data_IF_493395646164
#
_entry.id   IF_493395646164
#
_cell.length_a   1.000
_cell.length_b   1.000
_cell.length_c   1.000
_cell.angle_alpha   90.00
_cell.angle_beta   90.00
_cell.angle_gamma   90.00
#
_symmetry.space_group_name_H-M   'P 1'
#
loop_
_entity.id
_entity.type
_entity.pdbx_description
1 polymer ?
#
# COMPACT_ATOMS: atom_id res chain seq x y z
N UNK A 1 -33.20 -2.75 -61.49
CA UNK A 1 -31.46 -2.80 -61.70
C UNK A 1 -31.15 -2.22 -60.62
N UNK A 2 -30.69 -2.40 -59.81
CA UNK A 2 -29.22 -1.61 -59.01
C UNK A 2 -30.21 -0.22 -58.17
N UNK A 3 -30.67 -0.56 -56.95
CA UNK A 3 -30.47 -1.28 -55.48
C UNK A 3 -29.50 -1.03 -55.42
N UNK A 4 -29.15 -0.57 -53.66
CA UNK A 4 -27.87 -0.65 -53.15
C UNK A 4 -26.90 0.28 -52.73
N UNK A 5 -26.32 0.08 -51.40
CA UNK A 5 -26.43 0.03 -50.03
C UNK A 5 -25.82 0.98 -49.70
N UNK A 6 -26.05 2.14 -48.31
CA UNK A 6 -25.45 2.36 -47.56
C UNK A 6 -25.31 1.05 -46.21
N UNK A 7 -23.98 1.15 -45.45
CA UNK A 7 -23.70 0.23 -44.40
C UNK A 7 -22.90 0.86 -44.06
N UNK A 8 -23.07 1.23 -42.63
CA UNK A 8 -22.65 1.85 -40.82
C UNK A 8 -21.49 0.41 -40.32
N UNK A 9 -20.52 0.79 -40.07
CA UNK A 9 -19.85 0.22 -39.42
C UNK A 9 -20.35 -0.45 -37.45
N UNK A 10 -21.18 -1.08 -37.52
CA UNK A 10 -21.30 -1.65 -36.37
C UNK A 10 -20.71 -2.85 -35.40
N UNK A 11 -19.23 -2.54 -34.24
CA UNK A 11 -18.74 -3.51 -33.99
C UNK A 11 -19.20 -4.30 -32.99
N UNK A 12 -19.90 -5.82 -33.01
CA UNK A 12 -20.67 -6.87 -31.91
C UNK A 12 -20.02 -7.00 -30.97
N UNK A 13 -20.08 -6.05 -30.10
CA UNK A 13 -20.22 -6.90 -28.81
C UNK A 13 -21.18 -7.62 -27.85
N UNK A 14 -21.31 -8.92 -28.40
CA UNK A 14 -21.86 -9.77 -27.73
C UNK A 14 -21.17 -11.57 -27.60
N UNK A 15 -21.30 -11.78 -26.74
CA UNK A 15 -20.85 -13.09 -26.16
C UNK A 15 -20.54 -12.86 -24.69
N UNK A 16 -20.34 -12.32 -24.21
CA UNK A 16 -19.79 -12.22 -22.57
C UNK A 16 -21.39 -12.66 -21.13
N UNK A 17 -22.27 -12.67 -22.21
CA UNK A 17 -23.79 -12.74 -21.08
C UNK A 17 -23.94 -14.15 -20.84
N UNK A 18 -23.94 -14.75 -22.71
CA UNK A 18 -24.43 -16.11 -22.82
C UNK A 18 -23.89 -17.42 -21.89
N UNK A 19 -22.05 -17.07 -21.96
CA UNK A 19 -21.36 -17.82 -21.43
C UNK A 19 -21.47 -17.63 -19.52
N UNK A 20 -22.40 -17.07 -19.17
CA UNK A 20 -22.80 -16.75 -17.73
C UNK A 20 -23.71 -17.52 -17.81
N UNK A 21 -24.81 -17.44 -18.61
CA UNK A 21 -25.73 -18.17 -18.29
C UNK A 21 -25.70 -19.32 -18.85
N UNK A 22 -24.72 -20.04 -19.18
CA UNK A 22 -24.65 -21.58 -19.43
C UNK A 22 -23.77 -22.22 -18.87
N UNK A 23 -22.79 -21.16 -18.04
CA UNK A 23 -21.74 -21.55 -16.59
C UNK A 23 -22.76 -22.09 -15.84
N UNK A 24 -23.99 -21.47 -15.83
CA UNK A 24 -25.07 -21.24 -14.27
C UNK A 24 -25.97 -22.47 -14.76
N UNK A 25 -25.71 -23.01 -15.93
CA UNK A 25 -27.04 -24.19 -16.57
C UNK A 25 -26.66 -25.33 -15.87
N UNK A 26 -24.92 -25.37 -15.60
CA UNK A 26 -24.35 -26.15 -15.18
C UNK A 26 -24.21 -26.29 -13.70
N UNK A 27 -25.48 -26.76 -12.89
CA UNK A 27 -25.42 -26.45 -11.82
C UNK A 27 -24.64 -26.91 -10.64
N UNK A 28 -23.81 -26.43 -9.50
CA UNK A 28 -22.73 -26.10 -8.98
C UNK A 28 -22.41 -27.77 -8.28
N UNK A 29 -23.58 -28.66 -8.32
CA UNK A 29 -23.61 -30.01 -8.05
C UNK A 29 -22.25 -30.68 -8.46
N UNK A 30 -22.21 -30.33 -10.10
CA UNK A 30 -20.85 -30.57 -11.25
C UNK A 30 -19.63 -30.28 -10.66
N UNK A 31 -19.83 -29.00 -10.03
CA UNK A 31 -18.45 -28.52 -9.78
C UNK A 31 -17.73 -29.13 -8.96
N UNK A 32 -18.70 -29.40 -7.53
CA UNK A 32 -18.12 -30.40 -6.31
C UNK A 32 -17.85 -31.53 -6.43
N UNK A 33 -18.56 -32.18 -7.50
CA UNK A 33 -18.39 -33.70 -8.63
C UNK A 33 -16.77 -33.72 -8.71
N UNK A 34 -16.75 -32.55 -9.92
CA UNK A 34 -15.19 -32.53 -10.47
C UNK A 34 -14.21 -31.97 -9.51
N UNK A 35 -14.63 -31.06 -8.12
CA UNK A 35 -13.77 -30.88 -6.63
C UNK A 35 -13.41 -31.85 -6.31
N UNK A 36 -14.28 -32.92 -5.95
CA UNK A 36 -14.18 -34.40 -5.29
C UNK A 36 -13.31 -35.19 -5.94
N UNK A 37 -13.07 -35.48 -6.98
CA UNK A 37 -12.52 -36.04 -8.06
C UNK A 37 -10.65 -35.34 -8.29
N UNK A 38 -10.49 -34.39 -7.93
CA UNK A 38 -9.19 -33.67 -7.77
C UNK A 38 -9.02 -33.23 -6.70
N UNK A 39 -9.39 -32.88 -5.61
CA UNK A 39 -8.81 -32.89 -3.76
C UNK A 39 -10.26 -33.03 -3.20
N UNK A 40 -10.51 -34.24 -2.81
CA UNK A 40 -11.63 -34.71 -1.90
C UNK A 40 -11.66 -34.17 -0.42
N UNK A 41 -10.55 -33.71 0.18
CA UNK A 41 -10.15 -32.83 1.39
C UNK A 41 -11.10 -31.46 1.43
N UNK A 42 -10.66 -30.87 0.08
CA UNK A 42 -11.32 -29.40 -0.34
C UNK A 42 -12.56 -29.78 -0.52
N UNK A 43 -13.47 -30.50 -1.15
CA UNK A 43 -14.45 -30.74 -1.35
C UNK A 43 -15.30 -31.05 -0.06
N UNK A 44 -14.60 -31.79 0.90
CA UNK A 44 -15.32 -32.48 2.12
C UNK A 44 -15.33 -30.99 2.76
N UNK A 45 -14.55 -29.97 2.64
CA UNK A 45 -15.13 -28.70 3.36
C UNK A 45 -16.31 -27.70 2.80
N UNK A 46 -16.96 -28.24 1.68
CA UNK A 46 -17.84 -27.53 1.07
C UNK A 46 -19.25 -28.31 0.70
N UNK A 47 -19.97 -27.60 1.25
CA UNK A 47 -21.39 -28.18 1.09
C UNK A 47 -22.16 -28.08 -0.17
N UNK A 48 -22.45 -29.83 -0.15
CA UNK A 48 -23.29 -29.41 -2.21
C UNK A 48 -24.47 -28.51 -2.41
N UNK A 49 -24.62 -27.24 -1.67
CA UNK A 49 -25.91 -26.15 -1.85
C UNK A 49 -24.68 -25.07 -2.26
N UNK A 50 -23.68 -24.93 -1.47
CA UNK A 50 -22.74 -23.88 -1.44
C UNK A 50 -21.97 -23.41 -2.86
N UNK A 51 -22.63 -24.48 -3.78
CA UNK A 51 -22.64 -24.08 -5.49
C UNK A 51 -22.97 -22.27 -5.50
N UNK A 52 -23.83 -21.83 -4.43
CA UNK A 52 -23.90 -20.10 -4.76
C UNK A 52 -22.11 -19.07 -4.15
N UNK A 53 -21.31 -20.29 -3.25
CA UNK A 53 -20.38 -19.65 -2.68
C UNK A 53 -19.31 -19.63 -4.37
N UNK A 54 -19.25 -20.62 -4.52
CA UNK A 54 -18.11 -21.18 -5.66
C UNK A 54 -18.94 -20.28 -6.91
N UNK A 55 -19.83 -19.68 -7.29
CA UNK A 55 -20.41 -19.02 -8.26
C UNK A 55 -20.55 -17.65 -7.72
N UNK A 56 -20.51 -17.49 -6.81
CA UNK A 56 -20.60 -15.94 -6.49
C UNK A 56 -19.36 -15.28 -6.18
N UNK A 57 -17.80 -16.09 -6.47
CA UNK A 57 -16.67 -15.76 -6.73
C UNK A 57 -16.30 -14.57 -5.36
N UNK A 58 -16.98 -15.07 -4.01
CA UNK A 58 -16.56 -14.53 -3.13
C UNK A 58 -15.13 -14.08 -2.83
N UNK A 59 -13.97 -13.99 -2.94
CA UNK A 59 -12.87 -14.08 -2.16
C UNK A 59 -12.63 -12.65 -1.40
N UNK A 60 -13.81 -12.41 -0.88
CA UNK A 60 -13.79 -11.05 0.19
C UNK A 60 -13.95 -12.08 1.55
N UNK A 61 -14.02 -13.45 1.33
CA UNK A 61 -13.89 -13.97 2.62
C UNK A 61 -13.26 -15.70 3.13
N UNK A 62 -13.40 -16.27 3.86
CA UNK A 62 -12.38 -17.26 4.16
C UNK A 62 -11.11 -17.83 3.37
N UNK A 63 -10.85 -18.67 3.14
CA UNK A 63 -10.37 -19.86 2.84
C UNK A 63 -9.67 -18.67 1.03
N UNK A 64 -11.07 -18.43 0.33
CA UNK A 64 -10.90 -17.72 -1.10
C UNK A 64 -10.34 -16.63 -0.62
N UNK A 65 -10.24 -15.77 0.28
CA UNK A 65 -9.12 -14.66 0.76
C UNK A 65 -7.38 -14.89 0.09
N UNK A 66 -7.12 -16.35 0.47
CA UNK A 66 -5.65 -16.70 0.11
C UNK A 66 -4.88 -16.15 -1.33
N UNK A 67 -3.47 -16.28 -1.19
CA UNK A 67 -2.40 -15.50 -2.17
C UNK A 67 -2.55 -17.06 -2.85
N UNK A 68 -3.11 -17.54 -4.14
CA UNK A 68 -2.94 -18.67 -5.35
C UNK A 68 -4.11 -18.88 -5.92
N UNK A 69 -5.75 -19.01 -5.07
CA UNK A 69 -6.69 -19.87 -5.54
C UNK A 69 -7.62 -18.33 -6.29
N UNK A 70 -7.66 -17.11 -5.90
CA UNK A 70 -8.02 -16.52 -7.45
C UNK A 70 -7.02 -16.15 -7.83
N UNK A 71 -5.76 -16.02 -7.95
CA UNK A 71 -4.42 -15.83 -9.17
C UNK A 71 -4.52 -17.27 -10.05
N UNK A 72 -5.21 -18.03 -9.95
CA UNK A 72 -5.19 -19.29 -10.60
C UNK A 72 -6.45 -19.88 -11.34
N UNK A 73 -7.52 -19.04 -10.67
CA UNK A 73 -8.97 -19.03 -11.41
C UNK A 73 -9.52 -19.23 -12.20
N UNK A 74 -8.91 -18.46 -13.47
CA UNK A 74 -9.08 -18.53 -14.98
C UNK A 74 -8.69 -20.01 -15.23
N UNK A 75 -7.73 -20.33 -15.00
CA UNK A 75 -6.95 -21.28 -15.24
C UNK A 75 -8.07 -23.04 -14.95
N UNK A 76 -8.46 -22.55 -13.42
CA UNK A 76 -9.11 -23.89 -13.30
C UNK A 76 -10.31 -23.90 -13.13
N UNK A 77 -10.81 -22.64 -14.16
CA UNK A 77 -12.31 -22.56 -14.21
C UNK A 77 -12.79 -22.44 -15.87
N UNK A 78 -11.93 -23.49 -16.47
CA UNK A 78 -11.19 -23.45 -17.84
C UNK A 78 -11.99 -24.59 -18.27
N UNK A 79 -12.84 -24.20 -19.61
CA UNK A 79 -13.59 -25.27 -20.27
C UNK A 79 -12.68 -26.39 -21.10
N UNK A 80 -12.97 -27.94 -20.94
CA UNK A 80 -12.23 -28.38 -21.13
C UNK A 80 -11.69 -28.86 -22.73
N UNK A 81 -12.36 -28.16 -23.54
CA UNK A 81 -12.57 -28.29 -24.90
C UNK A 81 -11.33 -27.13 -25.62
N UNK A 82 -11.17 -26.33 -24.40
CA UNK A 82 -10.12 -25.36 -25.05
C UNK A 82 -8.75 -25.89 -25.42
N UNK A 83 -8.09 -25.03 -26.07
CA UNK A 83 -6.64 -25.70 -26.49
C UNK A 83 -5.67 -25.54 -25.43
N UNK A 84 -4.89 -26.80 -25.72
CA UNK A 84 -3.75 -26.63 -24.79
C UNK A 84 -2.40 -25.47 -24.47
N UNK A 85 -2.69 -24.59 -25.81
CA UNK A 85 -1.93 -23.45 -25.86
C UNK A 85 -2.73 -22.38 -24.84
N UNK A 86 -3.64 -21.96 -25.11
CA UNK A 86 -4.48 -21.33 -23.99
C UNK A 86 -4.40 -21.56 -22.62
N UNK A 87 -4.54 -22.81 -22.53
CA UNK A 87 -4.93 -23.39 -21.43
C UNK A 87 -3.37 -23.31 -20.50
N UNK A 88 -2.23 -23.28 -21.06
CA UNK A 88 -0.54 -23.37 -20.65
C UNK A 88 -0.77 -21.52 -20.41
N UNK A 89 -1.29 -20.57 -21.15
CA UNK A 89 -1.46 -19.02 -21.29
C UNK A 89 -1.75 -18.76 -19.91
N UNK A 90 -2.94 -19.18 -20.01
CA UNK A 90 -3.87 -18.83 -18.76
C UNK A 90 -2.89 -19.18 -17.25
N UNK A 91 -1.98 -20.57 -17.35
CA UNK A 91 -1.65 -21.10 -16.15
C UNK A 91 -0.57 -19.70 -15.57
N UNK A 92 -0.17 -19.68 -16.51
CA UNK A 92 1.74 -18.21 -16.66
C UNK A 92 0.82 -17.31 -16.24
N UNK A 93 0.00 -16.79 -17.00
CA UNK A 93 -0.63 -15.50 -16.25
C UNK A 93 -0.93 -15.67 -14.96
N UNK A 94 -1.36 -16.91 -14.06
CA UNK A 94 -1.56 -17.14 -12.82
C UNK A 94 -0.48 -17.02 -12.05
N UNK A 95 0.67 -17.11 -12.63
CA UNK A 95 2.12 -18.19 -11.92
C UNK A 95 2.60 -16.14 -12.38
N UNK A 96 2.33 -15.23 -12.65
CA UNK A 96 3.02 -13.86 -12.04
C UNK A 96 1.58 -13.30 -11.70
N UNK A 97 0.63 -13.32 -11.61
CA UNK A 97 -0.14 -13.04 -11.03
C UNK A 97 -0.02 -13.10 -9.31
N UNK A 98 0.16 -14.76 -9.03
CA UNK A 98 0.74 -14.96 -7.84
C UNK A 98 2.15 -14.34 -7.29
N UNK A 99 3.12 -14.53 -7.86
CA UNK A 99 4.21 -13.22 -7.31
C UNK A 99 3.79 -12.20 -7.37
N UNK A 100 3.38 -11.77 -8.56
CA UNK A 100 2.64 -10.10 -7.76
C UNK A 100 1.75 -10.20 -6.69
N UNK A 101 1.13 -11.15 -6.35
CA UNK A 101 0.30 -10.62 -5.05
C UNK A 101 1.35 -11.54 -3.57
N UNK A 102 2.35 -12.16 -3.75
CA UNK A 102 3.03 -12.33 -2.95
C UNK A 102 3.88 -10.72 -2.55
N UNK A 103 4.73 -10.37 -3.73
CA UNK A 103 5.16 -8.88 -3.81
C UNK A 103 4.53 -8.03 -2.90
N UNK A 104 2.91 -7.88 -3.36
CA UNK A 104 1.82 -6.56 -2.62
C UNK A 104 2.10 -7.24 -1.25
N UNK A 105 1.68 -8.91 -0.87
CA UNK A 105 1.93 -8.93 0.96
C UNK A 105 3.23 -8.64 1.60
N UNK A 106 4.09 -9.00 1.39
CA UNK A 106 5.49 -8.95 1.93
C UNK A 106 5.39 -7.24 1.97
N UNK A 107 5.16 -6.26 1.12
CA UNK A 107 5.58 -5.20 1.07
C UNK A 107 4.32 -4.41 2.32
N UNK A 108 3.07 -4.97 1.77
CA UNK A 108 2.06 -4.86 2.87
C UNK A 108 2.59 -5.28 4.28
N UNK A 109 2.72 -6.13 4.78
CA UNK A 109 3.34 -6.72 5.79
C UNK A 109 4.18 -6.00 6.37
N UNK A 110 5.43 -5.66 5.51
CA UNK A 110 6.69 -4.71 6.24
C UNK A 110 6.20 -3.57 6.25
N UNK A 111 5.51 -2.67 5.64
CA UNK A 111 4.10 -1.83 5.95
C UNK A 111 3.72 -1.47 7.31
N UNK A 112 3.09 -2.37 7.44
CA UNK A 112 2.47 -2.92 8.84
C UNK A 112 2.67 -2.55 9.95
N UNK A 113 4.16 -4.11 9.99
CA UNK A 113 4.95 -3.78 11.15
C UNK A 113 5.16 -2.16 11.42
N UNK A 114 6.07 -2.24 10.63
CA UNK A 114 6.93 -0.73 10.80
C UNK A 114 5.96 0.36 11.01
N UNK A 115 4.68 0.43 10.63
CA UNK A 115 3.27 1.76 11.07
C UNK A 115 2.93 0.85 12.24
N UNK A 116 2.88 0.03 12.64
CA UNK A 116 1.73 -0.69 13.80
C UNK A 116 3.03 -0.41 15.45
N UNK A 117 4.13 -0.42 15.11
CA UNK A 117 5.52 -1.18 16.23
C UNK A 117 6.27 0.29 16.14
N UNK A 118 6.69 0.38 15.04
CA UNK A 118 7.93 1.44 15.39
C UNK A 118 7.57 3.09 15.35
N UNK A 119 6.39 3.77 13.74
CA UNK A 119 5.83 4.59 13.72
C UNK A 119 4.74 5.39 14.55
N UNK A 120 4.11 3.93 14.95
CA UNK A 120 2.51 4.67 15.63
C UNK A 120 2.79 3.65 17.16
N UNK A 121 3.59 3.43 18.02
CA UNK A 121 3.77 2.89 18.99
C UNK A 121 1.87 3.06 19.73
N UNK A 122 1.01 2.23 20.03
CA UNK A 122 0.18 2.11 21.15
C UNK A 122 0.69 2.21 22.31
N UNK A 123 -0.04 2.68 23.50
CA UNK A 123 0.03 2.23 24.99
C UNK A 123 0.64 0.64 24.83
N UNK A 124 1.58 0.46 25.80
CA UNK A 124 1.78 -0.97 25.61
C UNK A 124 2.27 -1.79 24.44
N UNK A 125 2.65 -1.00 23.65
CA UNK A 125 3.81 -1.90 22.78
C UNK A 125 4.73 -2.10 23.24
N UNK A 126 5.50 -3.32 22.80
CA UNK A 126 6.57 -3.88 23.45
C UNK A 126 7.97 -3.33 22.84
N UNK A 127 9.32 -3.93 22.97
CA UNK A 127 10.22 -3.93 22.44
C UNK A 127 10.27 -4.34 21.40
N UNK A 128 10.77 -4.10 20.18
CA UNK A 128 10.88 -4.77 18.84
C UNK A 128 12.56 -5.20 18.60
N UNK A 129 12.82 -6.72 18.65
CA UNK A 129 14.19 -6.92 18.04
C UNK A 129 14.27 -7.13 16.69
N UNK A 130 15.21 -6.66 15.58
CA UNK A 130 15.42 -6.58 14.55
C UNK A 130 16.32 -7.50 14.16
N UNK A 131 16.18 -8.76 13.68
CA UNK A 131 17.17 -9.87 13.02
C UNK A 131 17.10 -9.91 11.65
N UNK A 132 19.07 -10.19 10.96
CA UNK A 132 18.98 -9.94 9.66
C UNK A 132 18.88 -11.45 9.18
N UNK A 133 18.03 -11.56 8.33
CA UNK A 133 17.74 -12.85 7.30
C UNK A 133 18.43 -12.61 5.82
N UNK A 134 19.11 -11.66 5.48
CA UNK A 134 19.00 -10.94 4.33
C UNK A 134 19.96 -12.68 3.36
N UNK A 135 20.73 -12.89 4.45
CA UNK A 135 21.67 -13.63 3.83
C UNK A 135 21.48 -15.48 5.01
N UNK A 136 20.73 -16.97 4.10
CA UNK A 136 20.40 -17.37 4.81
C UNK A 136 21.43 -18.46 5.28
N UNK A 137 22.39 -18.40 5.05
CA UNK A 137 23.73 -19.64 5.63
C UNK A 137 24.58 -18.92 6.25
N UNK A 138 24.17 -17.47 6.74
CA UNK A 138 24.99 -16.89 8.14
C UNK A 138 23.60 -17.02 9.05
N UNK A 139 22.62 -17.68 9.07
CA UNK A 139 21.48 -18.24 9.68
C UNK A 139 21.52 -18.02 11.47
N UNK A 140 22.67 -18.92 11.64
CA UNK A 140 23.16 -19.13 13.03
C UNK A 140 23.33 -18.13 13.78
N UNK A 141 24.12 -16.93 12.98
CA UNK A 141 24.54 -16.16 13.67
C UNK A 141 24.21 -14.91 13.49
N UNK A 142 23.18 -14.52 12.82
CA UNK A 142 22.52 -13.37 12.34
C UNK A 142 21.20 -13.66 12.80
N UNK A 143 20.52 -14.44 13.09
CA UNK A 143 19.40 -14.81 13.39
C UNK A 143 19.48 -15.98 14.82
N UNK A 144 19.62 -16.95 15.01
CA UNK A 144 19.33 -17.58 15.87
C UNK A 144 20.12 -17.25 17.37
N UNK A 145 21.18 -17.37 17.36
CA UNK A 145 22.27 -16.88 18.87
C UNK A 145 21.30 -15.45 19.23
N UNK A 146 21.54 -14.57 18.23
CA UNK A 146 21.00 -13.36 18.71
C UNK A 146 19.27 -13.66 19.13
N UNK A 147 18.81 -13.88 18.60
CA UNK A 147 17.28 -14.50 19.35
C UNK A 147 17.67 -15.00 20.49
N UNK A 148 18.60 -16.32 20.69
CA UNK A 148 18.49 -16.87 21.87
C UNK A 148 18.71 -16.22 23.15
N UNK A 149 20.07 -15.08 22.58
CA UNK A 149 20.31 -14.00 23.68
C UNK A 149 19.50 -13.33 24.46
N UNK A 150 18.62 -12.71 23.10
CA UNK A 150 17.53 -12.02 23.87
C UNK A 150 16.46 -12.75 24.41
N UNK A 151 15.83 -13.76 24.19
CA UNK A 151 14.90 -14.34 25.02
C UNK A 151 15.73 -14.43 25.87
N UNK A 152 16.82 -15.33 26.63
CA UNK A 152 17.39 -15.64 27.86
C UNK A 152 17.44 -14.44 28.74
N UNK A 153 18.02 -12.94 28.18
CA UNK A 153 17.93 -11.74 28.77
C UNK A 153 16.42 -11.54 29.53
N UNK A 154 15.73 -11.66 28.78
CA UNK A 154 14.09 -11.36 28.81
C UNK A 154 13.44 -12.07 29.75
N UNK A 155 14.07 -13.11 30.01
CA UNK A 155 13.12 -14.18 30.21
C UNK A 155 13.82 -14.01 32.07
N UNK A 156 14.99 -13.56 31.98
CA UNK A 156 15.95 -13.06 33.31
C UNK A 156 15.24 -11.63 33.85
N UNK A 157 14.92 -11.20 32.99
CA UNK A 157 14.25 -9.36 33.49
C UNK A 157 15.30 -8.52 33.36
N UNK A 158 17.05 -9.21 32.55
CA UNK A 158 17.86 -8.23 32.27
C UNK A 158 17.69 -7.29 30.48
N UNK A 159 18.39 -6.93 30.21
CA UNK A 159 18.34 -5.58 29.36
C UNK A 159 19.17 -7.08 27.93
N UNK A 160 18.97 -7.38 27.00
CA UNK A 160 19.36 -8.06 25.64
C UNK A 160 20.53 -6.46 25.43
N UNK A 161 21.61 -7.63 25.16
CA UNK A 161 22.92 -6.84 24.52
C UNK A 161 22.71 -5.99 22.83
N UNK A 162 21.33 -6.64 22.54
CA UNK A 162 21.33 -5.97 21.16
C UNK A 162 20.36 -5.26 21.54
N UNK A 163 20.33 -3.76 20.65
CA UNK A 163 19.35 -2.54 20.98
C UNK A 163 18.05 -3.17 20.29
N UNK A 164 16.91 -2.46 21.05
CA UNK A 164 15.82 -2.79 20.16
C UNK A 164 15.58 -1.91 18.98
N UNK A 165 15.03 -2.10 18.03
CA UNK A 165 14.88 -1.09 17.04
C UNK A 165 14.04 0.23 17.51
N UNK A 166 14.78 1.30 16.88
CA UNK A 166 14.70 2.41 17.42
C UNK A 166 12.91 2.86 16.82
N UNK A 167 11.93 3.00 17.66
CA UNK A 167 10.75 3.76 17.08
C UNK A 167 11.24 5.36 16.90
N UNK A 168 10.61 5.49 15.44
CA UNK A 168 10.05 6.41 15.10
C UNK A 168 9.45 7.34 15.75
N UNK A 169 9.86 8.43 16.58
CA UNK A 169 9.06 9.23 16.99
C UNK A 169 7.93 10.22 16.39
N UNK A 170 7.11 10.77 16.83
CA UNK A 170 5.68 11.01 16.05
C UNK A 170 5.65 12.43 15.34
N UNK A 171 6.40 11.86 14.31
CA UNK A 171 6.05 13.55 13.13
C UNK A 171 4.93 13.67 12.56
N UNK A 172 4.80 14.74 12.37
CA UNK A 172 3.53 15.51 12.33
C UNK A 172 2.61 15.10 11.72
N UNK A 173 1.60 14.79 12.56
CA UNK A 173 0.43 13.73 12.75
C UNK A 173 -0.45 14.93 11.88
N UNK A 174 -0.44 13.79 10.42
CA UNK A 174 -1.62 13.96 9.56
C UNK A 174 -3.05 14.39 10.97
N UNK A 175 -4.05 15.30 10.90
CA UNK A 175 -5.06 15.44 11.67
C UNK A 175 -5.88 14.45 10.70
N UNK A 176 -6.85 13.49 11.47
CA UNK A 176 -7.93 12.60 10.84
C UNK A 176 -9.21 13.86 10.71
N UNK A 177 -9.47 14.96 10.32
CA UNK A 177 -10.21 16.10 10.02
C UNK A 177 -10.39 15.04 9.07
N UNK A 178 -12.13 15.51 8.87
CA UNK A 178 -13.28 15.33 7.62
C UNK A 178 -13.53 16.83 7.06
N UNK A 179 -13.04 16.80 5.50
CA UNK A 179 -13.41 17.91 5.05
C UNK A 179 -14.38 17.28 3.62
N UNK A 180 -15.08 18.46 3.35
CA UNK A 180 -15.75 17.81 2.27
C UNK A 180 -15.75 18.87 1.12
N UNK A 181 -15.62 18.60 -0.17
CA UNK A 181 -15.57 19.35 -1.05
C UNK A 181 -16.70 19.24 -2.03
N UNK A 182 -17.51 20.36 -2.15
CA UNK A 182 -19.17 20.62 -3.24
C UNK A 182 -18.79 20.68 -4.15
N UNK A 183 -17.16 21.27 -5.19
CA UNK A 183 -17.07 21.26 -6.25
C UNK A 183 -16.42 19.82 -7.01
N UNK A 184 -17.03 18.95 -5.92
CA UNK A 184 -16.54 17.81 -6.79
C UNK A 184 -17.07 16.51 -5.98
N UNK A 185 -17.96 17.07 -5.20
CA UNK A 185 -19.25 16.08 -4.52
C UNK A 185 -18.46 14.77 -4.03
N UNK A 186 -17.21 15.20 -3.07
CA UNK A 186 -16.37 14.43 -2.40
C UNK A 186 -15.86 15.05 -0.64
N UNK A 187 -16.13 14.02 0.41
CA UNK A 187 -16.05 13.51 1.03
C UNK A 187 -14.17 13.39 1.63
N UNK A 188 -13.61 13.60 2.12
CA UNK A 188 -11.93 13.33 2.27
C UNK A 188 -11.28 13.62 3.83
N UNK A 189 -11.18 12.55 3.76
CA UNK A 189 -10.32 12.29 5.39
C UNK A 189 -9.15 12.18 5.69
N UNK A 190 -8.75 13.88 6.37
CA UNK A 190 -6.80 13.69 6.30
C UNK A 190 -6.56 15.19 5.87
N UNK A 191 -6.23 16.07 6.75
CA UNK A 191 -5.72 17.91 5.96
C UNK A 191 -4.79 17.54 5.07
N UNK A 192 -4.01 16.33 4.77
CA UNK A 192 -2.72 15.80 3.87
C UNK A 192 -3.63 15.72 2.38
N UNK A 193 -4.38 15.08 2.50
CA UNK A 193 -5.15 14.19 1.41
C UNK A 193 -6.21 15.68 1.06
N UNK A 194 -6.72 16.20 1.59
CA UNK A 194 -7.29 17.34 1.40
C UNK A 194 -6.61 18.54 0.83
N UNK A 195 -5.34 18.69 1.43
CA UNK A 195 -4.22 19.61 0.39
C UNK A 195 -4.29 19.27 -0.83
N UNK A 196 -3.69 17.59 -0.98
CA UNK A 196 -3.77 16.91 -2.35
C UNK A 196 -4.74 16.91 -3.02
N UNK A 197 -5.77 16.80 -2.54
CA UNK A 197 -7.13 16.82 -3.35
C UNK A 197 -7.25 18.45 -4.09
N UNK A 198 -7.17 19.52 -3.40
CA UNK A 198 -7.57 21.06 -3.46
C UNK A 198 -6.72 21.00 -5.22
N UNK A 199 -5.20 20.77 -4.75
CA UNK A 199 -3.76 20.60 -5.92
C UNK A 199 -3.89 19.89 -7.01
N UNK A 200 -5.26 18.78 -6.85
CA UNK A 200 -5.61 17.55 -7.95
C UNK A 200 -5.94 18.36 -9.45
N UNK A 201 -5.35 17.65 -10.64
CA UNK A 201 -6.32 18.07 -12.02
C UNK A 201 -7.46 18.25 -11.63
N UNK A 202 -7.97 17.17 -11.32
CA UNK A 202 -9.95 16.91 -11.38
C UNK A 202 -10.26 17.97 -10.31
N UNK A 203 -9.96 18.46 -9.38
CA UNK A 203 -10.49 19.74 -8.35
C UNK A 203 -10.30 21.10 -9.35
N UNK A 204 -9.07 21.57 -9.83
CA UNK A 204 -8.83 22.21 -10.63
C UNK A 204 -9.37 22.49 -11.59
N UNK A 205 -10.30 21.03 -12.35
CA UNK A 205 -11.26 21.55 -13.43
C UNK A 205 -12.42 21.89 -13.01
N UNK A 206 -12.89 21.15 -12.16
CA UNK A 206 -14.30 21.73 -11.56
C UNK A 206 -14.38 23.09 -10.90
N UNK A 207 -12.88 23.46 -10.64
CA UNK A 207 -13.06 25.22 -10.16
C UNK A 207 -13.23 25.97 -11.63
N UNK A 208 -12.11 25.80 -12.59
CA UNK A 208 -12.80 25.99 -14.06
C UNK A 208 -14.03 25.97 -14.39
N UNK A 209 -14.49 24.66 -14.55
CA UNK A 209 -16.12 25.14 -14.96
C UNK A 209 -16.71 25.32 -14.43
N UNK A 210 -16.90 25.74 -12.43
CA UNK A 210 -17.84 26.75 -12.19
C UNK A 210 -17.65 27.91 -12.55
N UNK A 211 -16.75 28.85 -12.56
CA UNK A 211 -15.85 30.06 -12.65
C UNK A 211 -16.50 30.49 -14.06
N UNK A 212 -16.80 29.72 -15.42
CA UNK A 212 -17.30 29.46 -16.61
C UNK A 212 -19.07 29.17 -16.95
N UNK A 213 -19.64 28.84 -15.66
CA UNK A 213 -21.37 28.44 -15.45
C UNK A 213 -21.32 29.72 -14.62
N UNK A 214 -20.74 30.44 -13.39
CA UNK A 214 -21.36 31.55 -12.71
C UNK A 214 -21.22 32.79 -13.76
N UNK A 215 -22.00 33.49 -13.86
CA UNK A 215 -22.25 34.70 -14.41
C UNK A 215 -21.38 36.11 -14.44
N UNK A 216 -20.75 37.33 -14.60
CA UNK A 216 -20.53 38.52 -13.43
C UNK A 216 -21.78 39.18 -12.68
N UNK A 217 -21.51 38.80 -11.45
CA UNK A 217 -22.29 39.72 -10.75
C UNK A 217 -22.06 41.22 -11.15
N UNK A 218 -23.56 41.58 -11.65
CA UNK A 218 -23.23 42.92 -12.31
C UNK A 218 -23.12 44.05 -11.14
N UNK A 219 -21.76 44.89 -11.98
CA UNK A 219 -21.22 46.26 -11.37
C UNK A 219 -22.22 47.42 -11.00
N UNK A 220 -22.21 46.92 -9.48
CA UNK A 220 -23.38 48.15 -9.14
C UNK A 220 -22.56 49.52 -9.23
N UNK A 221 -23.15 49.85 -10.28
CA UNK A 221 -22.49 51.44 -10.94
C UNK A 221 -23.56 52.64 -9.86
N UNK A 222 -23.01 52.99 -8.84
CA UNK A 222 -23.47 54.63 -8.40
C UNK A 222 -22.31 55.83 -8.15
N UNK A 223 -22.51 56.80 -8.43
CA UNK A 223 -21.45 58.08 -8.13
C UNK A 223 -21.33 58.81 -7.14
N UNK A 224 -20.68 59.26 -6.68
CA UNK A 224 -20.07 60.19 -5.06
C UNK A 224 -20.58 61.38 -4.67
N UNK A 225 -21.12 61.43 -2.99
CA UNK A 225 -20.83 62.74 -2.47
C UNK A 225 -21.32 62.39 -1.18
N UNK A 226 -20.69 62.84 -0.43
CA UNK A 226 -19.58 63.81 -0.41
C UNK A 226 -19.29 64.40 1.04
N UNK A 227 -18.20 65.17 2.02
CA UNK A 227 -17.46 65.93 2.75
C UNK A 227 -17.72 64.76 4.38
N UNK A 228 -17.52 65.14 5.21
CA UNK A 228 -15.96 66.17 6.00
C UNK A 228 -15.22 66.00 6.39
N UNK A 229 -13.68 66.02 6.52
CA UNK A 229 -12.87 65.61 7.75
C UNK A 229 -12.25 66.40 8.73
N UNK A 230 -11.35 66.15 9.37
CA UNK A 230 -10.39 65.41 9.56
C UNK A 230 -10.45 64.21 10.49
N UNK A 231 -9.63 63.88 11.64
CA UNK A 231 -8.35 64.90 12.05
C UNK A 231 -7.17 63.35 12.29
N UNK A 232 -5.69 63.79 12.10
CA UNK A 232 -4.64 62.96 12.78
C UNK A 232 -3.50 64.23 13.30
N UNK A 233 -3.23 64.15 14.46
CA UNK A 233 -1.24 63.30 13.49
C UNK A 233 -0.94 62.11 14.84
N UNK A 234 0.36 61.31 15.50
CA UNK A 234 1.49 61.90 15.16
C UNK A 234 2.34 60.78 15.27
N UNK A 235 3.57 61.24 14.53
CA UNK A 235 4.65 60.36 13.67
C UNK A 235 5.90 60.60 14.90
N UNK A 236 6.79 59.14 15.31
CA UNK A 236 7.74 58.50 15.30
C UNK A 236 8.04 56.94 14.66
N UNK A 237 8.61 56.83 14.45
CA UNK A 237 9.99 56.99 13.88
C UNK A 237 11.01 56.26 13.62
N UNK A 238 12.14 55.49 12.81
CA UNK A 238 12.51 53.98 13.04
C UNK A 238 13.85 54.38 13.35
N UNK A 239 14.76 53.48 14.46
CA UNK A 239 15.98 53.68 14.65
C UNK A 239 16.83 52.24 13.65
N UNK A 240 17.71 51.97 13.66
CA UNK A 240 18.59 50.95 12.61
C UNK A 240 19.79 51.01 13.71
N UNK A 241 19.77 49.71 14.41
CA UNK A 241 20.77 49.32 15.19
C UNK A 241 21.34 48.60 14.90
N UNK A 242 22.99 48.52 14.40
CA UNK A 242 24.12 47.45 13.34
C UNK A 242 24.92 47.21 14.26
N UNK A 243 25.30 45.45 14.50
CA UNK A 243 26.93 45.73 15.06
C UNK A 243 27.31 44.29 14.82
N UNK A 244 28.20 44.49 14.42
CA UNK A 244 28.68 43.41 13.62
C UNK A 244 29.82 41.91 15.07
N UNK A 245 29.62 41.49 15.06
CA UNK A 245 31.22 40.41 15.45
C UNK A 245 30.71 39.12 14.94
N UNK A 246 31.83 38.30 13.98
CA UNK A 246 32.92 37.33 14.34
C UNK A 246 33.24 36.73 15.18
N UNK A 247 34.08 35.66 14.72
CA UNK A 247 34.07 34.30 14.85
C UNK A 247 35.56 34.22 15.39
N UNK A 248 36.06 33.10 16.63
CA UNK A 248 37.14 32.28 15.91
C UNK A 248 36.48 31.27 16.53
N UNK A 249 36.79 29.88 16.56
CA UNK A 249 38.27 29.35 15.71
C UNK A 249 38.71 28.82 16.42
N UNK A 250 39.84 27.71 15.55
CA UNK A 250 40.72 26.87 15.93
C UNK A 250 40.27 25.58 16.82
N UNK A 251 41.01 24.04 16.72
CA UNK A 251 42.04 23.21 15.96
C UNK A 251 42.44 22.14 16.08
N UNK A 252 42.74 21.13 15.55
CA UNK A 252 43.18 20.68 15.66
C UNK A 252 43.34 18.90 17.03
N UNK A 253 44.06 17.60 16.52
CA UNK A 253 45.18 17.27 15.97
C UNK A 253 44.70 15.82 15.51
N UNK A 254 45.58 14.96 14.24
CA UNK A 254 45.63 13.25 14.48
C UNK A 254 46.39 12.60 15.46
N UNK A 255 46.23 11.42 14.83
CA UNK A 255 46.40 10.43 15.65
C UNK A 255 46.43 8.90 15.06
N UNK A 256 47.64 8.02 15.70
CA UNK A 256 47.50 6.79 15.22
C UNK A 256 48.37 5.86 15.79
N UNK A 257 48.05 4.05 15.70
CA UNK A 257 48.77 3.38 14.63
C UNK A 257 48.09 2.20 15.30
N UNK A 258 48.19 1.29 14.31
CA UNK A 258 48.81 -0.16 14.20
C UNK A 258 48.38 -1.21 14.66
N UNK A 259 48.25 -2.64 14.03
CA UNK A 259 47.77 -3.95 14.59
C UNK A 259 49.08 -4.93 14.48
N UNK A 260 49.37 -5.81 15.68
CA UNK A 260 49.84 -6.71 14.80
C UNK A 260 49.40 -8.20 15.66
N UNK A 261 49.22 -9.11 14.92
CA UNK A 261 48.57 -10.44 15.32
C UNK A 261 49.30 -11.51 15.03
N UNK A 262 49.36 -13.00 15.60
CA UNK A 262 49.57 -14.08 15.65
C UNK A 262 47.80 -14.89 16.03
N UNK A 263 47.96 -16.34 14.92
CA UNK A 263 48.86 -17.37 14.32
C UNK A 263 48.30 -18.74 15.31
N UNK A 264 47.70 -19.34 14.81
CA UNK A 264 47.70 -20.89 14.84
C UNK A 264 46.37 -21.70 15.83
N UNK A 265 46.05 -22.62 15.56
CA UNK A 265 46.29 -23.93 15.08
C UNK A 265 45.09 -25.22 14.45
N UNK A 266 45.24 -25.71 13.53
CA UNK A 266 44.25 -26.44 13.13
C UNK A 266 43.87 -27.61 13.99
N UNK A 267 42.74 -28.54 13.90
CA UNK A 267 42.16 -29.95 14.23
C UNK A 267 41.22 -29.91 13.36
N UNK A 268 41.30 -31.93 13.42
CA UNK A 268 40.15 -31.96 12.27
C UNK A 268 39.47 -33.50 12.88
N UNK A 269 38.45 -33.81 12.54
CA UNK A 269 37.78 -35.18 13.08
C UNK A 269 37.27 -35.29 14.00
N UNK A 270 36.50 -36.42 14.71
CA UNK A 270 35.54 -37.72 13.20
C UNK A 270 34.19 -37.54 14.11
N UNK A 271 33.45 -38.02 12.90
CA UNK A 271 32.03 -38.62 12.31
C UNK A 271 31.67 -39.75 13.39
N UNK A 272 30.22 -39.21 13.92
CA UNK A 272 29.48 -40.68 14.23
C UNK A 272 28.00 -40.14 14.00
#
# INVERSE_FOLDING_TARGET
MDEGHENEGEGKKGGSLDRKAEMEKLGGAELHRRLTEVDPEMASMLHPHDTRKIASQDYQHGIFQSIGFKEFHEYLTCPDEMTQEVRETLRNQGVENLKMATRRYARKQNKWVRNRFLKRPGDNVPAVYGLDVTDVSQWEETVLNPALLILDSLTKGERPTVEPMRVEGAGKRNKRSRHTCELCDKVIIGDLEWTAHLKSKKHHYHVRKRRKSEPEPERASDQPQGTTPPPTPITVGPTLGNSTTLAPGSAETCGESESPGTSSTEKEAPVL
#
